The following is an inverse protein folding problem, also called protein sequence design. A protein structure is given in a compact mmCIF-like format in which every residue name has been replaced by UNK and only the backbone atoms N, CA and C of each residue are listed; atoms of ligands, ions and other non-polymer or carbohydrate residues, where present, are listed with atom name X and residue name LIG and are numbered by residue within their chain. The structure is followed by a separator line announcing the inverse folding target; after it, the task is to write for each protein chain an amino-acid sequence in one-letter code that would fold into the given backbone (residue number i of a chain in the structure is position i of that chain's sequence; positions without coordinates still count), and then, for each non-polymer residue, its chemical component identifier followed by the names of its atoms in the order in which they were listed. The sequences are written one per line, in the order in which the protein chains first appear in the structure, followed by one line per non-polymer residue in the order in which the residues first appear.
data_IF_591631567514
#
_entry.id   IF_591631567514
#
_cell.length_a   1.000
_cell.length_b   1.000
_cell.length_c   1.000
_cell.angle_alpha   90.00
_cell.angle_beta   90.00
_cell.angle_gamma   90.00
#
_symmetry.space_group_name_H-M   'P 1'
#
loop_
_entity.id
_entity.type
_entity.pdbx_description
1 polymer ?
#
# COMPACT_ATOMS: atom_id res chain seq x y z
N UNK A 1 -29.04 -16.46 56.06
CA UNK A 1 -29.17 -16.22 54.56
C UNK A 1 -28.89 -14.99 53.84
N UNK A 2 -27.67 -15.25 53.36
CA UNK A 2 -26.64 -13.79 52.38
C UNK A 2 -27.05 -14.12 51.27
N UNK A 3 -27.50 -13.51 50.33
CA UNK A 3 -28.10 -12.85 49.24
C UNK A 3 -26.78 -12.23 48.31
N UNK A 4 -26.28 -13.29 47.59
CA UNK A 4 -25.16 -12.43 46.44
C UNK A 4 -26.06 -11.59 45.59
N UNK A 5 -25.38 -10.31 45.65
CA UNK A 5 -25.88 -9.58 43.91
C UNK A 5 -25.69 -10.65 42.95
N UNK A 6 -26.48 -10.00 42.45
CA UNK A 6 -26.72 -10.29 40.48
C UNK A 6 -25.32 -9.82 39.74
N UNK A 7 -25.12 -10.03 38.82
CA UNK A 7 -23.75 -9.22 38.23
C UNK A 7 -24.57 -8.14 38.12
N UNK A 8 -24.54 -7.43 37.66
CA UNK A 8 -24.94 -5.97 36.19
C UNK A 8 -24.90 -6.60 34.87
N UNK A 9 -25.50 -6.35 34.05
CA UNK A 9 -25.12 -6.60 32.85
C UNK A 9 -24.39 -5.34 31.87
N UNK A 10 -23.14 -6.19 31.38
CA UNK A 10 -22.05 -6.06 31.02
C UNK A 10 -23.11 -5.00 29.61
N UNK A 11 -22.12 -3.44 29.66
CA UNK A 11 -22.47 -2.55 28.71
C UNK A 11 -21.45 -3.02 27.71
N UNK A 12 -22.47 -3.40 26.75
CA UNK A 12 -22.05 -3.70 25.26
C UNK A 12 -21.48 -2.46 24.57
N UNK A 13 -20.34 -2.62 24.59
CA UNK A 13 -19.08 -1.61 23.93
C UNK A 13 -19.95 -1.15 22.66
N UNK A 14 -20.64 0.44 22.76
CA UNK A 14 -20.43 0.69 21.14
C UNK A 14 -19.78 0.28 20.09
N UNK A 15 -19.95 -0.60 19.15
CA UNK A 15 -18.84 -0.60 18.36
C UNK A 15 -18.62 0.86 17.75
N UNK A 16 -17.87 1.10 17.56
CA UNK A 16 -16.98 2.05 17.21
C UNK A 16 -17.26 2.21 15.59
N UNK A 17 -18.37 2.64 15.04
CA UNK A 17 -19.25 2.64 14.11
C UNK A 17 -18.26 3.16 12.80
N UNK A 18 -17.08 3.70 13.18
CA UNK A 18 -16.09 3.97 11.91
C UNK A 18 -15.00 3.00 12.08
N UNK A 19 -14.94 1.59 12.50
CA UNK A 19 -13.83 1.30 13.00
C UNK A 19 -13.95 -0.14 11.62
N UNK A 20 -12.45 -0.49 11.33
CA UNK A 20 -12.53 -1.33 9.64
C UNK A 20 -13.41 -2.59 10.65
N UNK A 21 -14.15 -3.33 9.41
CA UNK A 21 -14.73 -4.27 9.34
C UNK A 21 -14.44 -5.53 8.88
N UNK A 22 -14.13 -6.90 9.54
CA UNK A 22 -13.20 -7.88 9.07
C UNK A 22 -14.40 -8.85 7.55
N UNK A 23 -13.65 -9.14 6.95
CA UNK A 23 -14.32 -9.49 5.86
C UNK A 23 -14.12 -10.91 6.00
N UNK A 24 -15.19 -11.74 5.96
CA UNK A 24 -15.17 -13.04 6.51
C UNK A 24 -15.06 -14.27 5.34
N UNK A 25 -15.20 -13.73 4.27
CA UNK A 25 -14.54 -14.83 3.00
C UNK A 25 -13.22 -15.00 3.03
N UNK A 26 -12.33 -14.49 3.50
CA UNK A 26 -10.80 -14.85 4.05
C UNK A 26 -10.50 -15.06 5.26
N UNK A 27 -11.24 -15.34 5.99
CA UNK A 27 -11.33 -16.03 7.63
C UNK A 27 -10.23 -17.41 7.05
N UNK A 28 -9.44 -17.54 7.96
CA UNK A 28 -8.58 -19.03 7.51
C UNK A 28 -8.27 -19.42 6.56
N UNK A 29 -7.89 -18.72 5.79
CA UNK A 29 -7.83 -18.93 4.34
C UNK A 29 -6.12 -18.89 4.02
N UNK A 30 -5.19 -18.41 4.45
CA UNK A 30 -3.90 -18.40 5.03
C UNK A 30 -3.28 -19.61 6.01
N UNK A 31 -4.38 -20.01 6.34
CA UNK A 31 -4.02 -21.38 7.37
C UNK A 31 -3.94 -22.81 6.44
N UNK A 32 -4.54 -22.46 5.36
CA UNK A 32 -4.66 -23.91 4.52
C UNK A 32 -3.39 -24.61 3.72
N UNK A 33 -3.60 -25.92 3.59
CA UNK A 33 -2.46 -26.98 4.04
C UNK A 33 -2.51 -28.03 2.75
N UNK A 34 -2.08 -28.46 1.92
CA UNK A 34 -0.82 -27.86 1.20
C UNK A 34 -1.13 -26.80 0.32
N UNK A 35 0.26 -25.75 0.53
CA UNK A 35 0.15 -24.73 -0.49
C UNK A 35 -0.44 -24.30 -1.83
N UNK A 36 -0.62 -25.69 -2.05
CA UNK A 36 -1.39 -25.46 -3.82
C UNK A 36 -2.76 -25.06 -3.69
N UNK A 37 -3.17 -25.45 -2.57
CA UNK A 37 -4.43 -25.73 -1.93
C UNK A 37 -5.18 -24.40 -1.52
N UNK A 38 -3.97 -23.69 -0.68
CA UNK A 38 -3.98 -22.30 -0.06
C UNK A 38 -4.46 -21.51 -1.27
N UNK A 39 -3.36 -21.58 -2.29
CA UNK A 39 -3.88 -20.82 -3.56
C UNK A 39 -4.93 -20.75 -4.22
N UNK A 40 -5.80 -22.08 -4.55
CA UNK A 40 -7.18 -22.23 -4.78
C UNK A 40 -7.99 -21.21 -3.97
N UNK A 41 -7.77 -21.90 -2.63
CA UNK A 41 -8.62 -21.47 -1.75
C UNK A 41 -8.84 -19.38 -1.31
N UNK A 42 -7.42 -19.09 -1.89
CA UNK A 42 -7.74 -17.48 -2.13
C UNK A 42 -7.68 -17.23 -2.68
N UNK A 43 -7.87 -17.70 -4.31
CA UNK A 43 -8.41 -17.66 -5.36
C UNK A 43 -10.09 -17.53 -5.48
N UNK A 44 -10.53 -18.69 -4.91
CA UNK A 44 -12.37 -19.04 -4.89
C UNK A 44 -12.80 -17.71 -2.98
N UNK A 45 -12.05 -17.11 -2.44
CA UNK A 45 -12.22 -16.53 -1.21
C UNK A 45 -12.58 -14.77 -2.34
N UNK A 46 -11.26 -14.61 -2.84
CA UNK A 46 -11.20 -13.37 -3.56
C UNK A 46 -12.43 -13.35 -4.93
N UNK A 47 -12.70 -14.28 -5.60
CA UNK A 47 -14.15 -14.17 -6.33
C UNK A 47 -15.04 -13.88 -5.71
N UNK A 48 -15.78 -14.63 -4.92
CA UNK A 48 -16.71 -14.73 -3.66
C UNK A 48 -16.92 -13.11 -2.98
N UNK A 49 -15.45 -12.61 -2.71
CA UNK A 49 -15.84 -10.96 -1.82
C UNK A 49 -16.20 -10.36 -3.28
N UNK A 50 -15.44 -10.56 -4.28
CA UNK A 50 -15.41 -9.66 -5.28
C UNK A 50 -17.05 -9.67 -5.95
N UNK A 51 -17.97 -10.69 -5.88
CA UNK A 51 -19.40 -10.56 -6.55
C UNK A 51 -20.40 -9.95 -5.11
N UNK A 52 -19.02 -10.36 -4.07
CA UNK A 52 -20.48 -8.90 -2.65
C UNK A 52 -19.87 -7.45 -3.00
N UNK A 53 -18.59 -7.30 -3.28
CA UNK A 53 -17.41 -5.97 -3.19
C UNK A 53 -18.28 -5.01 -3.98
N UNK A 54 -18.49 -5.51 -5.36
CA UNK A 54 -19.06 -4.75 -6.26
C UNK A 54 -20.73 -4.18 -6.18
N UNK A 55 -21.22 -5.17 -5.46
CA UNK A 55 -22.95 -4.51 -5.19
C UNK A 55 -22.82 -3.80 -3.88
N UNK A 56 -22.14 -3.30 -3.30
CA UNK A 56 -22.20 -2.49 -1.97
C UNK A 56 -22.28 -1.06 -2.26
N UNK A 57 -21.75 -0.72 -3.28
CA UNK A 57 -21.68 0.54 -4.05
C UNK A 57 -20.24 0.94 -4.40
N UNK A 58 -19.92 2.30 -4.77
CA UNK A 58 -18.64 2.86 -5.43
C UNK A 58 -18.06 3.83 -4.25
N UNK A 59 -16.92 4.04 -4.50
CA UNK A 59 -16.10 5.13 -3.79
C UNK A 59 -17.10 6.60 -4.52
N UNK A 60 -16.80 8.06 -3.87
CA UNK A 60 -17.42 9.49 -4.12
C UNK A 60 -15.82 10.12 -5.34
N UNK A 61 -14.99 9.77 -4.89
CA UNK A 61 -14.00 10.23 -5.38
C UNK A 61 -12.59 9.49 -5.37
N UNK A 62 -11.41 9.91 -6.10
CA UNK A 62 -9.88 9.31 -6.02
C UNK A 62 -9.24 10.10 -6.46
N UNK A 63 -8.38 10.56 -6.70
CA UNK A 63 -7.22 11.12 -7.23
C UNK A 63 -5.90 10.86 -6.84
N UNK A 64 -5.04 10.40 -7.69
CA UNK A 64 -3.59 9.60 -7.64
C UNK A 64 -2.51 11.14 -8.22
N UNK A 65 -1.66 11.04 -7.46
CA UNK A 65 -0.32 11.98 -7.43
C UNK A 65 1.09 10.97 -7.45
N UNK A 66 1.97 11.17 -8.47
CA UNK A 66 3.44 10.81 -7.98
C UNK A 66 3.93 12.05 -6.94
N UNK A 67 4.65 11.20 -6.13
CA UNK A 67 5.31 12.04 -5.29
C UNK A 67 6.76 12.15 -5.17
N UNK A 68 7.30 10.43 -5.88
CA UNK A 68 8.74 10.78 -5.82
C UNK A 68 9.37 9.72 -6.79
N UNK A 69 10.09 9.71 -7.60
CA UNK A 69 10.97 8.31 -8.27
C UNK A 69 12.38 8.19 -6.90
N UNK A 70 12.66 7.05 -7.04
CA UNK A 70 13.38 6.80 -6.57
C UNK A 70 14.24 5.29 -7.04
N UNK A 71 15.57 5.16 -6.83
CA UNK A 71 15.95 3.84 -7.69
C UNK A 71 15.94 2.87 -6.51
N UNK A 72 15.60 1.62 -7.37
CA UNK A 72 15.39 -0.09 -7.28
C UNK A 72 15.95 -0.63 -7.36
N UNK A 73 16.36 -2.39 -7.22
CA UNK A 73 17.48 -3.03 -7.54
C UNK A 73 16.52 -3.60 -8.69
N UNK A 74 17.20 -3.61 -10.19
CA UNK A 74 16.43 -4.18 -11.16
C UNK A 74 15.81 -5.93 -10.74
N UNK A 75 16.82 -6.41 -10.47
CA UNK A 75 16.77 -7.89 -9.47
C UNK A 75 15.49 -8.25 -9.14
N UNK A 76 15.79 -7.21 -8.02
CA UNK A 76 14.12 -7.18 -6.72
C UNK A 76 13.16 -7.09 -7.53
N UNK A 77 12.93 -6.04 -8.55
CA UNK A 77 11.59 -5.45 -9.43
C UNK A 77 10.49 -6.90 -10.29
N UNK A 78 11.56 -7.63 -10.51
CA UNK A 78 11.05 -9.10 -11.14
C UNK A 78 11.51 -10.48 -10.59
N UNK A 79 11.39 -10.28 -9.65
CA UNK A 79 12.75 -11.38 -9.11
C UNK A 79 13.26 -12.12 -9.90
N UNK A 80 14.67 -11.50 -10.32
CA UNK A 80 15.21 -12.35 -11.10
C UNK A 80 14.94 -12.73 -12.49
N UNK A 81 13.49 -11.94 -12.99
CA UNK A 81 12.97 -12.71 -14.27
C UNK A 81 13.79 -11.93 -15.23
N UNK A 82 14.00 -10.07 -15.24
CA UNK A 82 14.44 -9.33 -15.76
C UNK A 82 15.77 -9.58 -16.24
N UNK A 83 16.07 -9.44 -17.90
CA UNK A 83 17.32 -9.61 -18.40
C UNK A 83 18.04 -7.87 -18.31
N UNK A 84 19.02 -7.80 -17.68
CA UNK A 84 19.34 -5.89 -17.67
C UNK A 84 20.73 -6.14 -17.41
N UNK A 85 21.86 -5.65 -17.66
CA UNK A 85 22.79 -5.07 -17.50
C UNK A 85 22.64 -3.50 -16.43
N UNK A 86 21.64 -2.67 -16.11
CA UNK A 86 21.32 -2.31 -15.07
C UNK A 86 20.94 -2.70 -13.68
N UNK A 87 21.74 -2.01 -12.83
CA UNK A 87 22.04 -2.54 -11.35
C UNK A 87 20.53 -2.02 -10.87
N UNK A 88 19.93 -1.11 -11.35
CA UNK A 88 18.96 -0.25 -10.78
C UNK A 88 17.93 0.25 -12.06
N UNK A 89 16.61 0.37 -11.80
CA UNK A 89 15.39 0.71 -12.16
C UNK A 89 15.06 1.82 -11.02
N UNK A 90 14.16 2.90 -12.28
CA UNK A 90 13.77 4.02 -11.23
C UNK A 90 11.92 3.52 -11.09
N UNK A 91 11.54 3.71 -10.04
CA UNK A 91 10.30 3.50 -9.78
C UNK A 91 9.34 5.02 -8.90
N UNK A 92 8.17 5.26 -9.15
CA UNK A 92 8.02 6.38 -9.21
C UNK A 92 6.59 5.91 -7.53
N UNK A 93 7.06 6.42 -6.58
CA UNK A 93 5.81 6.33 -5.65
C UNK A 93 4.80 7.31 -5.71
N UNK A 94 3.39 6.74 -5.45
CA UNK A 94 2.11 7.53 -5.57
C UNK A 94 1.51 7.16 -4.42
N UNK A 95 0.94 8.54 -4.37
CA UNK A 95 0.28 8.91 -3.19
C UNK A 95 -1.42 8.43 -3.63
N UNK A 96 -2.20 8.48 -2.93
CA UNK A 96 -3.70 8.36 -3.35
C UNK A 96 -4.79 9.39 -2.63
N UNK A 97 -5.74 9.84 -2.61
CA UNK A 97 -6.71 10.67 -2.12
C UNK A 97 -7.62 9.89 -2.61
N UNK A 98 -8.02 9.31 -1.43
CA UNK A 98 -9.41 8.92 -1.41
C UNK A 98 -10.85 9.11 -0.69
N UNK A 99 -12.13 9.46 -1.27
CA UNK A 99 -13.22 10.04 -0.33
C UNK A 99 -14.28 8.80 -0.42
N UNK A 100 -14.90 8.42 0.22
CA UNK A 100 -16.05 7.26 0.55
C UNK A 100 -16.62 7.17 1.64
N UNK A 101 -17.93 6.48 1.33
CA UNK A 101 -18.95 6.80 2.66
C UNK A 101 -18.64 5.68 3.62
N UNK A 102 -18.67 6.19 4.86
CA UNK A 102 -18.10 4.94 5.77
C UNK A 102 -19.57 4.47 6.23
N UNK A 103 -19.07 3.43 7.38
CA UNK A 103 -20.48 2.62 7.57
C UNK A 103 -21.18 3.54 8.93
N UNK A 104 -20.40 4.40 9.29
CA UNK A 104 -21.56 5.32 10.18
C UNK A 104 -22.70 6.40 8.96
N UNK A 105 -22.77 6.29 7.54
CA UNK A 105 -23.28 7.25 6.57
C UNK A 105 -22.53 8.23 6.30
N UNK A 106 -21.47 8.78 6.93
CA UNK A 106 -20.60 9.95 6.82
C UNK A 106 -19.62 10.00 6.01
N UNK A 107 -19.12 10.91 5.31
CA UNK A 107 -17.86 11.03 4.18
C UNK A 107 -16.56 10.66 4.99
N UNK A 108 -16.19 9.96 4.14
CA UNK A 108 -14.11 10.16 4.72
C UNK A 108 -13.49 10.07 4.06
N UNK A 109 -12.11 10.44 3.99
CA UNK A 109 -11.17 10.94 3.53
C UNK A 109 -9.89 9.78 4.19
N UNK A 110 -9.37 9.03 2.96
CA UNK A 110 -8.27 8.26 3.01
C UNK A 110 -7.35 9.06 2.48
N UNK A 111 -6.19 9.05 3.24
CA UNK A 111 -5.02 9.52 2.09
C UNK A 111 -4.04 8.34 2.10
N UNK A 112 -3.72 7.42 1.37
CA UNK A 112 -2.68 6.02 0.82
C UNK A 112 -1.36 6.59 0.10
N UNK A 113 -0.78 6.10 1.32
CA UNK A 113 1.07 6.47 0.46
C UNK A 113 1.07 7.90 0.43
N UNK A 114 0.83 8.12 1.66
CA UNK A 114 1.29 9.61 2.12
C UNK A 114 3.04 9.47 2.34
N UNK A 115 3.68 9.10 1.09
CA UNK A 115 5.48 9.24 1.51
C UNK A 115 6.10 10.91 1.46
N UNK A 116 7.06 10.59 2.37
CA UNK A 116 7.89 11.87 2.60
C UNK A 116 9.31 11.69 2.07
N UNK A 117 9.50 12.21 1.27
CA UNK A 117 11.32 11.59 1.06
C UNK A 117 12.25 12.29 2.07
N UNK A 118 12.20 13.01 2.52
CA UNK A 118 13.33 13.38 4.02
C UNK A 118 13.21 12.23 4.99
N UNK A 119 11.92 11.44 5.02
CA UNK A 119 12.00 10.46 5.89
C UNK A 119 12.43 9.06 5.12
N UNK A 120 12.00 8.94 3.59
CA UNK A 120 12.92 7.80 2.86
C UNK A 120 14.19 7.71 2.71
N UNK A 121 14.73 8.96 2.90
CA UNK A 121 15.94 9.02 3.01
C UNK A 121 16.61 8.41 3.99
N UNK A 122 16.39 8.11 5.10
CA UNK A 122 16.83 8.14 6.66
C UNK A 122 17.31 6.11 6.41
N UNK A 123 15.90 5.74 5.68
CA UNK A 123 16.16 4.22 5.61
C UNK A 123 17.62 3.73 5.24
N UNK A 124 18.33 2.56 5.88
CA UNK A 124 19.35 2.25 5.81
C UNK A 124 19.88 1.87 4.00
N UNK A 125 19.36 1.55 3.47
CA UNK A 125 19.69 1.53 1.81
C UNK A 125 19.75 2.40 1.56
N UNK A 126 18.40 3.90 1.68
CA UNK A 126 19.25 4.95 0.61
C UNK A 126 20.03 6.26 1.00
N UNK A 127 20.30 5.47 2.44
CA UNK A 127 21.74 6.04 3.40
C UNK A 127 23.02 6.04 3.29
N UNK A 128 23.36 3.97 2.83
CA UNK A 128 23.88 3.45 2.20
C UNK A 128 24.25 4.00 0.69
N UNK A 129 23.46 4.01 -0.12
CA UNK A 129 23.34 4.17 -1.27
C UNK A 129 24.13 5.92 -1.51
N UNK A 130 23.54 6.95 -0.92
CA UNK A 130 24.15 7.99 -0.60
C UNK A 130 25.44 8.09 -0.44
N UNK A 131 26.08 7.65 0.61
CA UNK A 131 27.08 7.60 0.95
C UNK A 131 28.52 7.06 -0.16
N UNK A 132 28.20 5.76 -0.67
CA UNK A 132 28.69 5.21 -2.36
C UNK A 132 28.16 6.36 -3.20
N UNK A 133 27.19 6.67 -3.58
CA UNK A 133 27.27 7.68 -4.77
C UNK A 133 27.68 8.93 -4.48
N UNK A 134 27.69 9.64 -3.77
CA UNK A 134 27.34 11.00 -3.28
C UNK A 134 26.23 11.94 -3.33
N UNK A 135 26.22 12.72 -2.61
CA UNK A 135 24.91 13.55 -2.92
C UNK A 135 24.17 14.20 -3.90
N UNK A 136 25.51 14.92 -4.56
CA UNK A 136 24.89 14.68 -6.33
C UNK A 136 24.50 13.75 -7.34
N UNK A 137 24.83 12.65 -7.30
CA UNK A 137 24.89 11.51 -7.91
C UNK A 137 23.09 10.78 -7.35
N UNK A 138 23.04 10.93 -6.03
CA UNK A 138 21.65 10.69 -5.53
C UNK A 138 20.54 11.26 -5.83
N UNK A 139 20.85 12.82 -5.34
CA UNK A 139 19.06 13.72 -5.20
C UNK A 139 19.28 14.13 -6.50
N UNK A 140 20.19 14.00 -7.62
CA UNK A 140 19.96 14.65 -9.04
C UNK A 140 19.64 13.60 -10.13
N UNK A 141 20.65 12.38 -9.81
CA UNK A 141 20.43 11.49 -11.21
C UNK A 141 19.42 10.33 -10.75
N UNK A 142 19.59 9.73 -9.52
CA UNK A 142 18.40 8.37 -9.18
C UNK A 142 17.34 9.25 -8.43
N UNK A 143 17.41 10.24 -7.33
CA UNK A 143 15.84 10.36 -6.67
C UNK A 143 15.64 11.49 -7.57
N UNK A 144 14.23 11.49 -8.17
CA UNK A 144 13.28 13.12 -8.67
C UNK A 144 12.39 13.39 -7.45
N UNK A 145 12.51 14.35 -7.17
CA UNK A 145 11.31 14.70 -6.38
C UNK A 145 10.13 15.69 -6.90
N UNK A 146 8.99 15.39 -7.00
CA UNK A 146 7.95 15.68 -7.90
C UNK A 146 6.83 16.78 -6.55
N UNK A 147 6.63 16.34 -5.65
CA UNK A 147 5.62 17.05 -4.56
C UNK A 147 5.55 16.20 -2.90
N UNK A 148 4.79 17.49 -2.20
CA UNK A 148 4.70 16.78 -0.68
C UNK A 148 3.21 16.39 -0.17
N UNK A 149 3.31 15.96 0.60
CA UNK A 149 1.84 15.88 0.83
C UNK A 149 0.63 16.34 1.45
N UNK A 150 1.90 17.48 1.94
CA UNK A 150 0.97 18.08 2.33
C UNK A 150 0.54 19.62 1.50
N UNK A 151 1.81 19.49 0.57
CA UNK A 151 1.22 19.97 -0.61
C UNK A 151 0.17 19.41 -1.75
N UNK A 152 -0.15 18.28 -2.36
CA UNK A 152 -1.25 17.57 -2.43
C UNK A 152 -2.35 18.28 -2.09
N UNK A 153 -3.24 18.00 -0.65
CA UNK A 153 -4.33 18.83 -0.18
C UNK A 153 -4.83 19.82 -0.80
N UNK A 154 -4.05 20.64 -0.48
CA UNK A 154 -4.77 22.13 -0.94
C UNK A 154 -4.74 22.20 -2.89
N UNK A 155 -3.81 21.06 -3.26
CA UNK A 155 -4.32 21.37 -4.69
C UNK A 155 -5.84 20.70 -4.92
N UNK A 156 -6.03 19.69 -4.46
CA UNK A 156 -7.53 19.53 -4.34
C UNK A 156 -8.74 19.97 -3.88
N UNK A 157 -8.43 20.75 -3.28
CA UNK A 157 -9.45 21.79 -2.09
C UNK A 157 -9.75 21.52 -0.93
N UNK A 158 -8.65 21.15 -0.41
CA UNK A 158 -8.70 19.91 1.16
C UNK A 158 -7.78 21.09 1.86
N UNK A 159 -8.17 20.52 3.19
CA UNK A 159 -7.25 20.65 4.28
C UNK A 159 -6.96 19.62 5.02
N UNK A 160 -5.56 19.63 5.73
CA UNK A 160 -5.00 18.52 6.38
C UNK A 160 -6.47 18.18 7.41
N UNK A 161 -6.77 18.74 7.91
CA UNK A 161 -8.16 18.00 8.67
C UNK A 161 -9.05 17.85 7.95
N UNK A 162 -9.05 17.43 6.70
CA UNK A 162 -10.36 17.03 6.48
C UNK A 162 -9.77 15.32 6.17
N UNK A 163 -8.58 14.99 6.40
CA UNK A 163 -8.29 13.58 6.42
C UNK A 163 -8.79 12.88 7.83
N UNK A 164 -9.45 11.54 7.20
CA UNK A 164 -9.64 11.03 8.52
C UNK A 164 -8.91 9.54 8.66
N UNK A 165 -7.89 9.11 7.65
CA UNK A 165 -7.91 7.74 7.68
C UNK A 165 -6.04 8.13 6.70
N UNK A 166 -4.93 7.35 7.38
CA UNK A 166 -3.73 7.26 6.86
C UNK A 166 -3.16 5.72 6.81
N UNK A 167 -3.05 4.97 5.00
CA UNK A 167 -2.58 3.94 5.41
C UNK A 167 -1.31 4.28 4.38
N UNK A 168 -0.51 3.08 4.44
CA UNK A 168 0.45 2.84 3.62
C UNK A 168 0.30 1.42 3.60
N UNK A 169 0.70 0.63 2.56
CA UNK A 169 1.09 -0.89 2.08
C UNK A 169 1.61 -1.60 2.80
N UNK A 170 2.62 -1.11 3.15
CA UNK A 170 3.57 -1.86 4.40
C UNK A 170 4.56 -0.84 4.78
N UNK A 171 5.96 -0.81 6.25
CA UNK A 171 6.20 0.06 6.35
C UNK A 171 7.66 0.21 6.45
N UNK A 172 7.85 -0.16 5.16
CA UNK A 172 9.66 -0.20 4.46
C UNK A 172 9.43 1.48 3.87
N UNK A 173 10.84 2.15 4.25
CA UNK A 173 11.28 3.42 3.91
C UNK A 173 10.42 4.47 4.74
N UNK A 174 9.25 4.24 5.17
CA UNK A 174 8.33 5.15 6.19
C UNK A 174 8.68 5.54 7.11
N UNK A 175 9.04 6.92 7.74
CA UNK A 175 8.90 7.61 8.47
C UNK A 175 8.03 7.91 9.13
N UNK A 176 7.39 7.17 9.69
CA UNK A 176 5.88 7.14 9.92
C UNK A 176 5.54 8.46 11.12
N UNK A 177 6.63 9.42 11.47
CA UNK A 177 6.46 10.41 12.53
C UNK A 177 6.68 11.25 11.73
N UNK A 178 6.76 11.76 10.44
CA UNK A 178 6.84 12.57 9.65
C UNK A 178 5.18 13.12 9.04
N UNK A 179 4.19 12.10 9.34
CA UNK A 179 2.73 12.09 8.90
C UNK A 179 1.88 12.25 10.37
N UNK A 180 2.46 11.10 11.03
CA UNK A 180 1.31 11.22 12.53
C UNK A 180 1.71 12.18 13.80
N UNK A 181 2.47 12.27 13.30
CA UNK A 181 3.78 13.38 14.28
C UNK A 181 4.14 12.39 15.57
N UNK A 182 4.89 13.20 16.32
CA UNK A 182 5.28 12.29 17.62
C UNK A 182 5.69 13.06 18.76
N UNK A 183 5.51 12.61 20.40
CA UNK A 183 5.52 13.02 21.39
C UNK A 183 7.21 13.45 21.58
N UNK A 184 8.09 12.54 21.04
CA UNK A 184 9.09 12.61 21.22
C UNK A 184 9.83 13.32 20.25
N UNK A 185 10.88 14.17 20.47
CA UNK A 185 11.76 14.61 19.56
C UNK A 185 12.73 13.90 18.03
N UNK A 186 12.37 13.82 17.52
CA UNK A 186 12.88 13.25 16.45
C UNK A 186 14.06 13.62 16.18
N UNK A 187 15.48 12.35 15.61
CA UNK A 187 16.72 12.61 15.72
C UNK A 187 16.83 13.73 14.55
N UNK A 188 17.73 15.30 15.05
CA UNK A 188 17.78 16.36 14.07
C UNK A 188 17.05 17.17 14.16
N UNK A 189 15.77 17.17 14.90
CA UNK A 189 14.42 18.47 15.29
C UNK A 189 14.98 18.68 16.26
N UNK A 190 14.49 19.91 16.58
CA UNK A 190 14.47 20.69 18.36
C UNK A 190 13.33 20.74 18.92
N UNK A 191 12.50 19.78 18.56
CA UNK A 191 10.66 19.56 19.05
C UNK A 191 10.37 18.77 18.75
N UNK A 192 9.59 18.40 19.61
CA UNK A 192 8.07 17.35 19.01
C UNK A 192 7.79 17.55 17.57
N UNK A 193 7.60 16.68 16.84
CA UNK A 193 7.02 17.42 15.65
C UNK A 193 5.44 16.71 15.44
N UNK A 194 4.30 18.00 14.93
CA UNK A 194 3.06 17.73 14.90
C UNK A 194 3.16 17.04 13.81
N UNK A 195 1.30 16.43 14.08
CA UNK A 195 0.88 15.54 12.55
C UNK A 195 0.67 16.44 12.12
N UNK A 196 0.96 15.54 10.53
CA UNK A 196 0.56 16.38 9.40
C UNK A 196 -1.02 16.62 9.11
N UNK A 197 -1.11 15.21 9.60
CA UNK A 197 -3.23 15.24 9.03
C UNK A 197 -3.38 14.93 10.94
N UNK A 198 -4.18 16.50 11.52
CA UNK A 198 -3.82 16.23 12.70
C UNK A 198 -5.36 15.32 13.49
N UNK A 199 -6.60 15.22 12.69
CA UNK A 199 -7.50 14.41 12.81
C UNK A 199 -7.44 13.07 12.57
N UNK A 200 -6.45 12.80 11.62
CA UNK A 200 -6.24 11.50 10.89
C UNK A 200 -5.80 10.08 11.99
N UNK A 201 -6.07 8.77 11.58
CA UNK A 201 -5.31 7.62 12.28
C UNK A 201 -5.14 7.51 11.60
N UNK A 202 -3.99 6.58 11.76
CA UNK A 202 -3.21 5.47 11.03
C UNK A 202 -3.49 4.35 10.68
N UNK A 203 -4.28 3.73 9.63
CA UNK A 203 -4.70 2.10 9.42
C UNK A 203 -3.67 1.62 9.17
N UNK A 204 -3.03 0.54 10.11
CA UNK A 204 -1.88 -0.56 10.03
C UNK A 204 -2.43 -1.81 10.30
N UNK A 205 -2.09 -2.93 9.31
CA UNK A 205 -1.95 -4.19 9.56
C UNK A 205 -0.94 -4.94 11.13
N UNK A 206 -1.26 -5.65 12.03
CA UNK A 206 -0.77 -5.79 13.39
C UNK A 206 0.93 -6.41 13.33
N UNK A 207 0.49 -6.93 12.22
CA UNK A 207 1.86 -7.83 11.60
C UNK A 207 3.16 -6.92 11.09
N UNK A 208 2.31 -6.00 10.57
CA UNK A 208 3.78 -4.89 10.81
C UNK A 208 3.96 -3.83 10.65
N UNK A 209 3.23 -3.30 12.39
CA UNK A 209 3.79 -3.02 13.93
C UNK A 209 4.74 -3.51 13.86
N UNK A 210 5.12 -5.42 14.48
CA UNK A 210 5.67 -6.16 15.05
C UNK A 210 6.80 -6.30 13.94
N UNK A 211 6.44 -6.09 13.27
CA UNK A 211 7.77 -6.31 12.17
C UNK A 211 8.79 -5.03 12.14
N UNK A 212 8.00 -3.73 12.66
CA UNK A 212 8.79 -2.85 12.76
C UNK A 212 9.55 -2.67 14.24
N UNK A 213 8.62 -3.09 15.07
CA UNK A 213 9.24 -3.46 16.82
C UNK A 213 10.09 -4.02 17.09
N UNK A 214 10.55 -5.43 15.72
CA UNK A 214 11.73 -6.36 16.23
C UNK A 214 12.13 -6.70 14.66
N UNK A 215 12.80 -5.66 14.22
CA UNK A 215 12.84 -5.54 12.74
C UNK A 215 13.86 -7.15 11.93
N UNK A 216 13.86 -7.93 11.58
CA UNK A 216 14.66 -8.79 10.86
C UNK A 216 15.45 -8.32 10.21
N UNK A 217 17.14 -9.11 10.50
CA UNK A 217 18.29 -8.45 9.66
C UNK A 217 18.11 -8.76 8.33
N UNK A 218 17.73 -9.47 7.72
CA UNK A 218 17.19 -9.10 5.92
C UNK A 218 16.36 -8.09 5.60
N UNK A 219 15.45 -7.42 6.56
CA UNK A 219 14.27 -6.29 6.17
C UNK A 219 15.07 -4.74 6.66
N UNK A 220 16.12 -4.83 7.66
CA UNK A 220 17.02 -4.04 8.47
C UNK A 220 17.12 -3.08 7.55
N UNK A 221 17.77 -2.97 6.37
CA UNK A 221 18.25 -2.01 5.24
C UNK A 221 17.05 -1.47 4.46
N UNK A 222 15.83 -1.89 4.99
CA UNK A 222 14.60 -1.23 4.61
C UNK A 222 13.68 -0.27 5.71
N UNK A 223 13.57 -0.82 6.89
CA UNK A 223 13.11 0.20 7.73
C UNK A 223 13.57 1.07 8.23
N UNK A 224 13.09 2.56 8.66
CA UNK A 224 13.44 3.66 9.20
C UNK A 224 13.70 2.87 11.00
N UNK A 225 14.64 3.67 10.76
CA UNK A 225 15.10 3.18 12.59
C UNK A 225 14.22 4.47 13.51
N UNK A 226 13.61 3.68 15.14
CA UNK A 226 12.55 4.16 15.50
C UNK A 226 11.68 5.01 14.68
N UNK A 227 11.39 5.07 13.08
CA UNK A 227 10.46 5.61 12.45
C UNK A 227 8.80 5.61 13.29
N UNK A 228 8.59 5.25 13.85
CA UNK A 228 7.51 5.12 14.88
C UNK A 228 7.12 5.41 15.92
N UNK A 229 8.89 5.96 16.50
CA UNK A 229 9.07 6.67 17.73
C UNK A 229 8.17 7.25 18.20
N UNK A 230 7.31 7.21 19.37
CA UNK A 230 6.61 8.58 19.90
C UNK A 230 5.69 8.83 19.69
N UNK A 231 4.93 8.23 18.41
CA UNK A 231 3.73 8.50 17.24
C UNK A 231 2.55 8.03 18.44
N UNK A 232 1.61 8.72 18.59
CA UNK A 232 0.57 8.86 19.55
C UNK A 232 -0.37 7.37 19.32
N UNK A 233 -0.24 6.37 20.68
CA UNK A 233 -0.62 5.32 20.25
C UNK A 233 -2.36 5.13 19.62
N UNK A 234 -2.57 6.01 20.60
CA UNK A 234 -4.44 6.59 20.33
C UNK A 234 -4.88 6.83 18.91
N UNK A 235 -4.20 7.53 17.89
CA UNK A 235 -4.02 7.47 16.72
C UNK A 235 -3.39 6.25 15.93
N UNK A 236 -3.21 5.23 16.28
CA UNK A 236 -3.06 3.43 15.56
C UNK A 236 -4.37 3.41 15.97
N UNK A 237 -4.74 2.73 14.73
CA UNK A 237 -5.39 1.62 14.33
C UNK A 237 -4.76 0.30 14.04
N UNK A 238 -4.48 -0.29 14.70
CA UNK A 238 -4.08 -1.49 13.93
C UNK A 238 -5.37 -2.86 13.47
N UNK A 239 -4.92 -3.36 12.33
CA UNK A 239 -6.03 -4.51 11.76
C UNK A 239 -5.41 -5.98 11.69
N UNK A 240 -6.27 -6.76 11.59
CA UNK A 240 -6.00 -7.91 11.57
C UNK A 240 -6.66 -8.82 10.31
N UNK A 241 -5.71 -9.11 9.33
CA UNK A 241 -6.43 -10.02 8.16
C UNK A 241 -7.26 -8.92 7.31
N UNK A 242 -8.46 -9.09 7.14
CA UNK A 242 -8.64 -8.15 5.68
C UNK A 242 -9.87 -7.38 6.32
N UNK A 243 -9.78 -6.25 6.01
CA UNK A 243 -10.93 -5.27 6.50
C UNK A 243 -11.40 -4.83 5.18
N UNK A 244 -12.66 -4.24 5.64
CA UNK A 244 -13.76 -3.00 4.85
C UNK A 244 -13.45 -2.00 5.94
N UNK A 245 -13.19 -0.62 5.15
CA UNK A 245 -13.63 0.43 5.38
C UNK A 245 -14.79 1.23 5.31
N UNK A 246 -15.39 1.34 4.26
CA UNK A 246 -16.36 1.73 4.13
C UNK A 246 -17.62 1.09 2.45
N UNK A 247 -17.90 2.09 1.78
CA UNK A 247 -18.37 2.04 0.68
C UNK A 247 -17.84 1.76 -0.34
N UNK A 248 -16.84 0.53 -0.75
CA UNK A 248 -16.46 0.76 -1.93
C UNK A 248 -15.03 0.84 -1.67
N UNK A 249 -14.56 0.65 -0.50
CA UNK A 249 -13.19 0.57 0.08
C UNK A 249 -12.52 -0.40 1.11
N UNK A 250 -11.86 -0.83 0.63
CA UNK A 250 -11.07 -2.37 1.61
C UNK A 250 -9.58 -2.24 1.39
N UNK A 251 -9.02 -2.91 2.60
CA UNK A 251 -7.74 -3.23 2.85
C UNK A 251 -7.64 -4.91 3.07
N UNK A 252 -7.00 -5.33 1.88
CA UNK A 252 -6.32 -6.50 2.29
C UNK A 252 -5.68 -7.13 2.16
N UNK A 253 -5.20 -7.74 3.55
CA UNK A 253 -3.87 -8.52 3.85
C UNK A 253 -3.44 -9.55 2.47
N UNK A 254 -2.33 -8.55 2.05
CA UNK A 254 -1.81 -9.30 0.98
C UNK A 254 0.16 -9.46 1.51
N UNK A 255 0.37 -10.58 2.38
CA UNK A 255 1.57 -10.63 3.11
C UNK A 255 2.84 -11.24 1.71
N UNK A 256 4.15 -11.32 1.95
CA UNK A 256 4.89 -11.96 1.01
C UNK A 256 6.05 -10.35 1.29
N UNK A 257 5.41 -9.42 0.57
CA UNK A 257 6.50 -8.11 0.90
C UNK A 257 6.77 -7.84 1.77
N UNK A 258 6.06 -7.65 2.69
CA UNK A 258 6.40 -8.28 4.22
C UNK A 258 5.32 -8.58 4.99
N UNK A 259 5.32 -8.95 6.16
CA UNK A 259 4.68 -9.77 7.09
C UNK A 259 3.19 -9.51 7.42
N UNK A 260 3.20 -7.83 7.22
CA UNK A 260 1.83 -7.18 7.32
C UNK A 260 1.84 -6.06 5.97
N UNK A 261 1.88 -6.32 4.81
CA UNK A 261 1.96 -5.92 3.91
C UNK A 261 0.12 -6.27 3.19
N UNK A 262 -0.28 -5.46 2.92
CA UNK A 262 -1.36 -4.50 2.44
C UNK A 262 -2.30 -4.39 1.09
N UNK A 263 -2.74 -4.68 0.82
CA UNK A 263 -3.69 -3.67 -0.96
C UNK A 263 -4.92 -2.74 -0.36
N UNK A 264 -4.79 -1.67 -0.78
CA UNK A 264 -6.30 -0.71 -1.44
C UNK A 264 -6.95 -1.30 -2.26
N UNK A 265 -7.95 -1.81 -2.19
CA UNK A 265 -9.29 -2.33 -3.68
C UNK A 265 -10.40 -0.98 -2.99
N UNK A 266 -10.50 -0.84 -4.02
CA UNK A 266 -11.53 0.61 -4.83
C UNK A 266 -12.37 -0.09 -5.44
N UNK A 267 -13.94 0.16 -5.59
CA UNK A 267 -14.89 -0.22 -6.87
C UNK A 267 -14.88 1.54 -7.11
N UNK A 268 -14.54 1.40 -8.00
CA UNK A 268 -15.16 2.94 -9.11
C UNK A 268 -15.98 2.61 -9.82
N UNK A 269 -16.67 3.62 -10.82
CA UNK A 269 -17.72 3.23 -12.02
C UNK A 269 -16.81 2.73 -12.97
N UNK A 270 -15.50 2.55 -13.25
CA UNK A 270 -14.19 2.18 -14.23
C UNK A 270 -14.35 0.47 -13.69
N UNK A 271 -14.72 -0.01 -12.70
CA UNK A 271 -14.70 -1.05 -12.33
C UNK A 271 -13.61 -0.95 -11.11
N UNK A 272 -13.16 -2.07 -10.63
CA UNK A 272 -12.62 -2.96 -9.24
C UNK A 272 -10.95 -2.41 -9.87
N UNK A 273 -10.22 -1.15 -8.85
CA UNK A 273 -8.89 -1.26 -8.62
C UNK A 273 -8.37 -1.83 -7.22
N UNK A 274 -6.96 -1.90 -8.03
CA UNK A 274 -6.36 -2.39 -6.22
C UNK A 274 -4.71 -1.67 -6.78
N UNK A 275 -4.69 -1.17 -5.76
CA UNK A 275 -3.29 -0.72 -5.39
C UNK A 275 -2.30 -1.44 -4.45
N UNK A 276 -0.86 -1.73 -4.90
CA UNK A 276 -0.21 -2.85 -4.66
C UNK A 276 1.50 -2.53 -4.44
N UNK A 277 2.32 -2.64 -3.51
CA UNK A 277 3.20 -3.00 -3.31
C UNK A 277 4.07 -4.47 -4.06
N UNK A 278 3.20 -4.94 -4.35
CA UNK A 278 3.68 -6.88 -4.36
C UNK A 278 4.23 -6.65 -6.02
N UNK A 279 4.09 -5.77 -7.24
CA UNK A 279 4.73 -5.99 -7.79
C UNK A 279 5.00 -4.52 -8.80
N UNK A 280 6.21 -4.01 -9.19
CA UNK A 280 6.45 -2.74 -9.41
C UNK A 280 5.99 -2.29 -11.07
N UNK A 281 5.18 -3.37 -11.81
CA UNK A 281 4.68 -2.31 -13.36
C UNK A 281 3.85 -3.73 -13.41
N UNK A 282 2.82 -3.76 -14.20
CA UNK A 282 1.34 -4.39 -14.33
C UNK A 282 2.11 -5.71 -15.04
N UNK A 283 3.39 -5.56 -15.81
CA UNK A 283 3.92 -6.72 -16.30
C UNK A 283 4.19 -7.86 -15.39
N UNK A 284 4.14 -7.70 -14.20
CA UNK A 284 4.66 -8.52 -12.69
C UNK A 284 3.09 -9.07 -12.43
N UNK A 285 1.85 -8.98 -12.75
CA UNK A 285 0.57 -9.80 -12.59
C UNK A 285 0.35 -10.12 -14.12
N UNK A 286 0.87 -9.42 -15.25
CA UNK A 286 0.62 -10.00 -16.55
C UNK A 286 1.52 -10.64 -17.14
N UNK A 287 2.87 -11.30 -17.10
CA UNK A 287 4.13 -11.22 -17.28
C UNK A 287 3.92 -12.04 -18.75
N UNK A 288 2.73 -12.92 -19.52
CA UNK A 288 2.42 -13.19 -20.47
C UNK A 288 2.89 -12.19 -21.16
N UNK A 289 1.95 -11.14 -21.13
CA UNK A 289 1.87 -9.59 -22.19
C UNK A 289 3.48 -8.96 -22.02
N UNK A 290 4.38 -9.23 -21.39
CA UNK A 290 5.31 -8.61 -21.09
C UNK A 290 6.54 -8.31 -22.02
N UNK A 291 7.20 -7.03 -22.36
CA UNK A 291 7.78 -6.82 -23.38
C UNK A 291 9.36 -6.65 -22.56
N UNK A 292 9.32 -7.09 -21.05
CA UNK A 292 10.40 -6.62 -20.53
C UNK A 292 11.12 -7.95 -20.97
N UNK A 293 12.59 -7.84 -21.41
CA UNK A 293 13.78 -8.81 -22.12
C UNK A 293 13.57 -9.88 -20.54
N UNK A 294 13.22 -10.99 -20.74
CA UNK A 294 13.33 -12.41 -19.44
C UNK A 294 12.08 -12.43 -19.08
N UNK A 295 11.35 -11.55 -18.65
CA UNK A 295 10.23 -11.50 -17.93
C UNK A 295 8.76 -12.49 -18.84
N UNK A 296 8.63 -12.85 -19.77
CA UNK A 296 7.74 -13.22 -20.18
C UNK A 296 8.09 -15.06 -20.29
N UNK A 297 9.43 -15.24 -20.86
CA UNK A 297 9.95 -16.11 -20.97
C UNK A 297 10.50 -17.09 -19.73
N UNK A 298 10.66 -16.25 -18.83
CA UNK A 298 10.92 -16.75 -17.18
C UNK A 298 9.56 -17.14 -16.72
N UNK A 299 7.99 -16.34 -16.95
CA UNK A 299 6.89 -17.20 -16.24
C UNK A 299 6.45 -18.15 -16.84
N UNK A 300 6.37 -18.19 -18.29
CA UNK A 300 6.50 -19.05 -19.11
C UNK A 300 6.89 -20.65 -18.70
N UNK A 301 8.20 -20.57 -18.30
CA UNK A 301 9.33 -21.58 -18.26
C UNK A 301 8.83 -22.30 -17.35
N UNK A 302 8.82 -21.27 -16.06
CA UNK A 302 8.11 -21.82 -14.73
C UNK A 302 6.49 -22.14 -14.37
N UNK A 303 5.81 -22.19 -15.36
CA UNK A 303 4.47 -21.74 -15.29
C UNK A 303 3.80 -20.87 -14.30
N UNK A 304 4.20 -19.62 -14.02
CA UNK A 304 3.80 -18.98 -13.19
C UNK A 304 2.97 -17.98 -14.12
N UNK A 305 2.05 -17.12 -13.21
CA UNK A 305 0.68 -16.65 -13.88
C UNK A 305 1.60 -15.42 -13.51
N UNK A 306 2.30 -15.12 -12.36
CA UNK A 306 2.50 -13.62 -11.93
C UNK A 306 3.96 -13.94 -11.68
N UNK A 307 4.69 -12.52 -11.39
CA UNK A 307 6.01 -12.67 -11.37
C UNK A 307 6.30 -11.27 -9.93
N UNK A 308 6.48 -12.09 -8.71
CA UNK A 308 6.90 -11.05 -7.60
C UNK A 308 8.07 -10.11 -7.59
N UNK A 309 7.64 -9.11 -7.15
CA UNK A 309 9.11 -8.20 -6.86
C UNK A 309 9.79 -8.90 -5.63
N UNK A 310 10.91 -8.64 -4.84
CA UNK A 310 11.44 -9.38 -4.07
C UNK A 310 12.77 -8.80 -3.28
N UNK A 311 12.72 -7.52 -3.14
CA UNK A 311 13.43 -6.44 -2.18
C UNK A 311 13.93 -6.85 -0.59
N UNK A 312 13.34 -8.05 -0.18
CA UNK A 312 13.78 -8.85 0.84
C UNK A 312 13.62 -10.18 0.52
N UNK A 313 14.17 -10.80 1.44
CA UNK A 313 13.95 -12.39 1.15
C UNK A 313 12.31 -13.46 1.92
N UNK A 314 11.42 -12.35 1.84
CA UNK A 314 10.41 -12.97 2.32
C UNK A 314 9.97 -14.33 1.61
N UNK A 315 8.43 -14.32 2.30
CA UNK A 315 7.99 -15.59 1.73
C UNK A 315 7.37 -15.74 -0.04
N UNK A 316 8.20 -15.96 -1.03
CA UNK A 316 7.86 -15.99 -2.19
C UNK A 316 6.19 -16.47 -2.42
N UNK A 317 6.41 -17.46 -1.25
CA UNK A 317 5.15 -18.43 -2.34
C UNK A 317 3.73 -17.38 -1.54
N UNK A 318 4.07 -16.55 -0.27
CA UNK A 318 2.73 -16.34 -0.07
C UNK A 318 2.42 -14.87 -0.56
N UNK A 319 3.78 -13.99 -1.35
CA UNK A 319 3.89 -13.27 -2.30
C UNK A 319 3.03 -13.36 -3.44
N UNK A 320 3.45 -14.54 -4.38
CA UNK A 320 2.67 -15.21 -4.77
C UNK A 320 0.75 -15.21 -5.19
N UNK A 321 0.71 -16.22 -3.60
CA UNK A 321 -0.79 -16.02 -3.49
C UNK A 321 -2.09 -14.89 -3.26
N UNK A 322 -0.55 -13.54 -3.17
CA UNK A 322 -1.37 -12.49 -2.76
C UNK A 322 -1.43 -11.88 -4.03
N UNK A 323 -0.66 -11.88 -4.51
CA UNK A 323 -0.85 -11.58 -6.40
C UNK A 323 -2.30 -11.77 -7.17
N UNK A 324 -2.20 -13.17 -6.78
CA UNK A 324 -3.04 -13.75 -7.24
C UNK A 324 -4.71 -13.58 -6.66
N UNK A 325 -4.41 -13.39 -5.35
CA UNK A 325 -6.02 -12.56 -4.93
C UNK A 325 -6.24 -11.45 -5.92
N UNK A 326 -5.32 -10.26 -5.61
CA UNK A 326 -5.41 -9.08 -6.39
C UNK A 326 -5.90 -8.67 -7.86
N UNK A 327 -5.13 -10.15 -8.73
CA UNK A 327 -5.31 -10.46 -9.92
C UNK A 327 -7.12 -11.12 -9.88
N UNK A 328 -7.25 -11.73 -9.11
CA UNK A 328 -8.70 -12.02 -9.12
C UNK A 328 -9.81 -11.10 -8.89
N UNK A 329 -9.29 -9.91 -8.34
CA UNK A 329 -10.27 -8.97 -7.89
C UNK A 329 -10.13 -7.96 -8.74
N UNK A 330 -8.92 -7.32 -9.42
CA UNK A 330 -9.00 -6.27 -10.55
C UNK A 330 -9.64 -6.66 -11.60
N UNK A 331 -10.38 -5.43 -12.40
CA UNK A 331 -11.37 -5.54 -13.61
C UNK A 331 -10.65 -5.39 -14.54
N UNK A 332 -10.72 -5.99 -16.24
CA UNK A 332 -9.60 -5.28 -17.28
C UNK A 332 -10.04 -3.72 -17.12
N UNK A 333 -8.67 -3.12 -17.35
CA UNK A 333 -8.46 -1.95 -17.40
C UNK A 333 -9.19 -0.92 -18.92
N UNK A 334 -9.99 -0.11 -19.06
CA UNK A 334 -10.90 0.43 -19.77
C UNK A 334 -9.61 0.86 -21.21
N UNK A 335 -8.62 1.36 -20.83
CA UNK A 335 -7.10 1.55 -21.47
C UNK A 335 -6.77 0.49 -22.50
N UNK A 336 -6.82 -0.95 -21.98
CA UNK A 336 -6.50 -1.94 -22.62
C UNK A 336 -6.92 -2.96 -21.93
N UNK A 337 -7.53 -3.73 -22.64
CA UNK A 337 -8.44 -4.58 -21.84
C UNK A 337 -7.68 -5.84 -21.49
N UNK A 338 -6.77 -6.09 -22.39
CA UNK A 338 -5.48 -7.51 -21.85
C UNK A 338 -4.66 -6.53 -20.58
N UNK A 339 -5.01 -6.07 -19.87
CA UNK A 339 -3.98 -5.66 -18.91
C UNK A 339 -5.09 -4.95 -17.64
N UNK A 340 -4.82 -5.68 -16.37
CA UNK A 340 -5.76 -5.77 -14.88
C UNK A 340 -5.76 -4.19 -14.62
N UNK A 341 -6.70 -3.71 -13.81
CA UNK A 341 -6.54 -2.38 -12.75
C UNK A 341 -5.83 -2.10 -11.38
N UNK A 342 -4.43 -2.65 -11.73
CA UNK A 342 -3.28 -3.03 -10.59
C UNK A 342 -2.53 -1.83 -10.93
N UNK A 343 -2.61 -1.10 -9.72
CA UNK A 343 -1.61 0.06 -9.88
C UNK A 343 -0.43 -0.12 -8.47
N UNK A 344 1.19 -0.11 -9.41
CA UNK A 344 1.89 -0.31 -8.15
C UNK A 344 2.04 0.99 -7.24
N UNK A 345 1.77 0.69 -5.87
CA UNK A 345 2.14 2.20 -5.21
C UNK A 345 3.35 2.58 -5.47
N UNK A 346 4.57 1.89 -5.91
CA UNK A 346 5.98 2.19 -6.22
C UNK A 346 6.07 1.48 -7.69
N UNK A 347 5.34 2.39 -9.04
CA UNK A 347 5.61 2.10 -10.40
C UNK A 347 7.00 2.14 -10.86
N UNK A 348 6.74 1.14 -11.74
CA UNK A 348 8.66 1.07 -12.64
C UNK A 348 8.17 2.40 -13.63
N UNK A 349 9.53 3.33 -13.47
CA UNK A 349 9.10 4.67 -14.69
C UNK A 349 9.16 3.93 -15.94
N UNK A 350 8.58 4.90 -16.38
CA UNK A 350 8.99 4.69 -18.77
C UNK A 350 9.83 5.70 -18.73
N UNK A 351 11.14 5.99 -17.81
CA UNK A 351 12.03 6.05 -18.74
C UNK A 351 13.13 5.67 -19.14
N UNK A 352 13.15 6.42 -20.43
CA UNK A 352 14.21 5.74 -21.26
C UNK A 352 15.62 5.06 -21.44
N UNK A 353 16.27 5.88 -20.00
CA UNK A 353 17.47 5.56 -19.97
C UNK A 353 17.49 4.26 -19.53
N UNK A 354 16.75 3.63 -18.25
CA UNK A 354 16.29 2.34 -18.01
C UNK A 354 16.50 1.58 -18.95
N UNK A 355 16.35 1.56 -20.13
CA UNK A 355 16.56 0.53 -21.39
C UNK A 355 17.19 -0.06 -21.52
N UNK A 356 17.02 -1.89 -20.92
CA UNK A 356 15.89 -2.19 -22.42
C UNK A 356 14.73 -2.57 -21.11
N UNK A 357 14.19 -2.37 -19.77
CA UNK A 357 13.74 -2.45 -18.76
C UNK A 357 12.30 -1.37 -18.37
N UNK A 358 11.81 -1.47 -19.46
CA UNK A 358 10.53 -0.39 -19.82
C UNK A 358 9.08 -1.09 -19.52
N UNK A 359 8.52 -0.74 -18.79
CA UNK A 359 6.95 -0.78 -18.37
C UNK A 359 6.58 -1.09 -20.06
N UNK A 360 5.44 -2.36 -19.77
CA UNK A 360 4.91 -2.72 -21.14
C UNK A 360 3.57 -2.41 -21.11
N UNK A 361 2.73 -1.54 -20.00
CA UNK A 361 1.90 -0.60 -20.17
C UNK A 361 1.82 -0.20 -18.60
N UNK A 362 1.28 1.42 -18.77
CA UNK A 362 1.85 2.22 -17.46
C UNK A 362 0.09 2.65 -17.46
N UNK A 363 -0.46 2.64 -16.23
CA UNK A 363 -2.32 2.87 -15.79
C UNK A 363 -2.50 4.89 -15.96
N UNK A 364 -1.23 5.57 -15.98
CA UNK A 364 -1.11 6.53 -15.98
C UNK A 364 -2.23 7.17 -14.31
N UNK A 365 -2.40 8.43 -13.80
CA UNK A 365 -3.08 8.50 -12.69
C UNK A 365 -4.59 7.57 -12.69
N UNK A 366 -5.17 7.55 -11.42
CA UNK A 366 -6.46 7.52 -11.08
C UNK A 366 -7.26 8.18 -10.29
N UNK A 367 -8.40 8.76 -11.34
CA UNK A 367 -8.80 9.81 -11.53
C UNK A 367 -10.24 9.85 -11.57
N UNK A 368 -11.13 9.92 -10.73
CA UNK A 368 -12.59 9.88 -10.49
C UNK A 368 -13.16 10.71 -9.27
N UNK A 369 -14.64 10.97 -10.00
CA UNK A 369 -15.38 12.23 -9.00
C UNK A 369 -14.62 13.52 -8.70
N UNK A 370 -15.21 13.98 -7.47
CA UNK A 370 -14.50 15.45 -7.24
C UNK A 370 -14.34 15.20 -5.54
N UNK A 371 -13.45 15.75 -5.07
CA UNK A 371 -12.74 15.64 -3.76
C UNK A 371 -13.27 17.14 -3.18
N UNK A 372 -14.04 16.83 -1.87
CA UNK A 372 -14.87 17.69 -1.26
C UNK A 372 -14.32 17.86 0.32
N UNK A 373 -14.30 19.12 0.89
CA UNK A 373 -13.93 19.23 2.10
C UNK A 373 -14.94 18.51 2.95
N UNK A 374 -14.52 18.04 4.13
CA UNK A 374 -15.05 17.84 5.13
C UNK A 374 -15.76 19.00 5.78
N UNK A 375 -17.25 19.41 5.77
CA UNK A 375 -17.77 20.70 6.76
C UNK A 375 -18.02 21.41 5.61
N UNK A 376 -18.00 21.71 4.22
CA UNK A 376 -18.77 22.62 3.39
C UNK A 376 -20.20 22.92 3.78
N UNK A 377 -21.00 23.27 4.23
CA UNK A 377 -22.07 23.88 4.38
C UNK A 377 -22.82 23.33 3.33
N UNK A 378 -24.05 22.32 3.42
CA UNK A 378 -25.07 21.87 1.93
C UNK A 378 -25.92 22.67 2.63
#
# INVERSE_FOLDING_TARGET
VTTTPKPAPSATKAQDSAAPRPIPEFEGVHDVWPRGDRLRAVRGAAATYRERFVQQGRIHAVRSFDIAAAPYPTRFGFHGAALSVNPFVSIVNRMLVVQFEGFDGEPKTLVWEPTVAAGTAQAPFYAQLKRLAGDFLTEHVFARYYQDPDTVLPSCGLRPEDVDFVSFDHLHVQDVRMIMGSSSTIPGERAPREALFPRARLLVHRRELGTFEATHPMQWAWYVDGGMDGVPPERVTAFDGDVELGVGVSLLWTPGHTDGNHSLVLNTPDGVWVSSENGISADNWQPELSRIPGVRRHAAFYGREVVPNANTLEDSLDQYDSMVKEKTLADPSRRDPRWLQILPSSELAPFKRQWPVLPSFVHGGLNYGELTPSGGDR
#
